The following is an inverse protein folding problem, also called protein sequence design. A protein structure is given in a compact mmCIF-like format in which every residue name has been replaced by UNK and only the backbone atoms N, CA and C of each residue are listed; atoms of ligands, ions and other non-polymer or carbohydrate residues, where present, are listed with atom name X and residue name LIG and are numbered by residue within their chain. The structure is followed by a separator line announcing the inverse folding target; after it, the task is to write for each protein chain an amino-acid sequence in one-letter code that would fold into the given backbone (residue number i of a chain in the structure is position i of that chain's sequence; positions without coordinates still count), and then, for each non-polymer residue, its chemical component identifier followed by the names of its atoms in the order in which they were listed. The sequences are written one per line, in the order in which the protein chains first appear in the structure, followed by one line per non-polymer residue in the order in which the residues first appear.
data_IF_926982345101
#
_entry.id   IF_926982345101
#
_cell.length_a   1.000
_cell.length_b   1.000
_cell.length_c   1.000
_cell.angle_alpha   90.00
_cell.angle_beta   90.00
_cell.angle_gamma   90.00
#
_symmetry.space_group_name_H-M   'P 1'
#
loop_
_entity.id
_entity.type
_entity.pdbx_description
1 polymer ?
#
# COMPACT_ATOMS: atom_id res chain seq x y z
N UNK A 1 -8.92 0.66 -9.44
CA UNK A 1 -7.43 0.78 -10.12
C UNK A 1 -6.47 -0.09 -10.84
N UNK A 2 -6.35 0.01 -11.85
CA UNK A 2 -5.14 -1.32 -12.49
C UNK A 2 -4.23 -1.40 -12.33
N UNK A 3 -3.26 -2.09 -11.40
CA UNK A 3 -1.78 -2.18 -11.16
C UNK A 3 -1.44 -3.12 -12.33
N UNK A 4 -0.39 -2.78 -12.90
CA UNK A 4 0.45 -3.94 -13.88
C UNK A 4 1.23 -4.68 -13.14
N UNK A 5 0.93 -6.00 -13.50
CA UNK A 5 1.49 -6.92 -13.14
C UNK A 5 3.06 -7.43 -13.78
N UNK A 6 3.78 -6.89 -14.26
CA UNK A 6 4.74 -6.37 -14.48
C UNK A 6 6.23 -6.66 -14.47
N UNK A 7 7.83 -6.55 -14.43
CA UNK A 7 8.36 -6.05 -13.42
C UNK A 7 8.55 -4.77 -14.37
N UNK A 8 9.60 -3.65 -13.52
CA UNK A 8 9.37 -2.13 -13.80
C UNK A 8 10.31 -2.36 -15.63
N UNK A 9 11.52 -3.18 -15.42
CA UNK A 9 12.56 -3.22 -16.55
C UNK A 9 11.68 -4.04 -17.60
N UNK A 10 10.63 -4.85 -17.79
CA UNK A 10 9.66 -4.78 -18.64
C UNK A 10 8.45 -3.41 -19.08
N UNK A 11 8.13 -3.12 -18.25
CA UNK A 11 7.73 -2.15 -18.56
C UNK A 11 8.40 -0.88 -19.39
N UNK A 12 9.32 -0.33 -18.81
CA UNK A 12 10.67 0.64 -19.19
C UNK A 12 10.90 0.12 -21.25
N UNK A 13 11.23 -1.28 -21.33
CA UNK A 13 11.15 -1.81 -22.18
C UNK A 13 10.08 -2.00 -22.93
N UNK A 14 9.61 -1.72 -22.63
CA UNK A 14 8.19 -2.04 -24.10
C UNK A 14 7.61 -0.71 -23.92
N UNK A 15 8.09 0.65 -23.54
CA UNK A 15 7.78 2.29 -23.79
C UNK A 15 8.86 2.34 -24.99
N UNK A 16 10.25 1.79 -24.68
CA UNK A 16 11.39 2.04 -25.63
C UNK A 16 10.90 1.33 -27.04
N UNK A 17 10.70 0.11 -26.98
CA UNK A 17 10.27 -0.53 -28.63
C UNK A 17 9.47 0.27 -28.90
N UNK A 18 8.16 0.53 -28.50
CA UNK A 18 7.09 1.59 -28.58
C UNK A 18 7.50 3.15 -29.55
N UNK A 19 8.74 3.51 -28.57
CA UNK A 19 9.10 4.85 -29.38
C UNK A 19 9.97 4.88 -30.82
N UNK A 20 10.64 3.22 -30.74
CA UNK A 20 11.03 3.20 -32.03
C UNK A 20 9.82 2.56 -33.04
N UNK A 21 8.92 2.42 -32.94
CA UNK A 21 7.63 2.26 -33.75
C UNK A 21 7.74 0.36 -34.07
N UNK A 22 7.81 0.14 -33.10
CA UNK A 22 7.85 -1.79 -33.40
C UNK A 22 6.49 -1.61 -33.34
N UNK A 23 5.84 -2.89 -33.90
CA UNK A 23 4.67 -3.39 -33.50
C UNK A 23 4.10 -4.34 -32.72
N UNK A 24 2.96 -3.96 -31.96
CA UNK A 24 2.30 -4.34 -30.51
C UNK A 24 2.69 -5.94 -30.17
N UNK A 25 2.49 -6.56 -31.63
CA UNK A 25 2.79 -7.99 -31.88
C UNK A 25 4.18 -8.74 -31.92
N UNK A 26 5.04 -7.56 -32.06
CA UNK A 26 6.62 -7.47 -32.05
C UNK A 26 7.00 -7.65 -30.14
N UNK A 27 6.56 -6.42 -29.36
CA UNK A 27 6.91 -6.21 -28.14
C UNK A 27 5.96 -7.40 -27.30
N UNK A 28 4.73 -7.67 -27.95
CA UNK A 28 3.91 -9.05 -27.06
C UNK A 28 5.07 -10.24 -26.97
N UNK A 29 5.83 -10.16 -28.17
CA UNK A 29 6.73 -11.57 -28.56
C UNK A 29 8.01 -11.43 -27.46
N UNK A 30 8.51 -9.88 -27.96
CA UNK A 30 9.83 -10.21 -27.05
C UNK A 30 10.08 -10.20 -25.69
N UNK A 31 9.11 -9.50 -24.70
CA UNK A 31 8.99 -9.35 -23.55
C UNK A 31 7.84 -10.35 -23.05
N UNK A 32 7.63 -11.06 -23.63
CA UNK A 32 6.42 -12.25 -23.26
C UNK A 32 5.34 -12.06 -22.21
N UNK A 33 4.61 -10.96 -22.55
CA UNK A 33 3.63 -10.18 -22.18
C UNK A 33 2.36 -10.37 -23.62
N UNK A 34 0.99 -10.27 -22.40
CA UNK A 34 -0.07 -10.64 -22.92
C UNK A 34 -0.37 -8.92 -23.97
N UNK A 35 -0.94 -9.53 -24.92
CA UNK A 35 -1.45 -8.35 -25.71
C UNK A 35 -2.50 -7.11 -25.09
N UNK A 36 -3.00 -7.55 -23.94
CA UNK A 36 -4.02 -7.05 -23.11
C UNK A 36 -2.78 -5.66 -22.46
N UNK A 37 -1.76 -6.23 -21.60
CA UNK A 37 -0.84 -5.61 -20.87
C UNK A 37 -0.36 -4.59 -21.70
N UNK A 38 0.22 -4.88 -23.33
CA UNK A 38 0.70 -4.33 -24.35
C UNK A 38 0.04 -2.88 -24.48
N UNK A 39 -1.50 -3.17 -24.54
CA UNK A 39 -2.24 -2.27 -24.92
C UNK A 39 -2.83 -1.05 -23.47
N UNK A 40 -2.47 -2.01 -22.12
CA UNK A 40 -2.49 -1.03 -21.15
C UNK A 40 -1.40 0.14 -20.57
N UNK A 41 -0.13 -0.57 -21.31
CA UNK A 41 1.11 0.05 -21.11
C UNK A 41 0.96 1.48 -21.91
N UNK A 42 0.81 1.39 -23.19
CA UNK A 42 0.13 2.65 -24.14
C UNK A 42 -0.80 3.26 -24.00
N UNK A 43 -1.39 2.71 -23.68
CA UNK A 43 -2.60 3.70 -22.29
C UNK A 43 -2.27 4.39 -21.45
N UNK A 44 -1.47 4.02 -20.80
CA UNK A 44 0.09 4.62 -19.54
C UNK A 44 0.34 5.73 -20.00
N UNK A 45 0.87 5.31 -21.31
CA UNK A 45 1.91 6.34 -21.73
C UNK A 45 0.82 7.87 -22.05
N UNK A 46 -0.46 7.62 -22.13
CA UNK A 46 -0.94 8.67 -23.38
C UNK A 46 -1.90 9.59 -21.97
N UNK A 47 -1.68 9.00 -21.10
CA UNK A 47 -2.33 9.74 -19.75
C UNK A 47 -0.98 10.22 -18.70
N UNK A 48 -0.11 9.93 -18.84
CA UNK A 48 1.37 10.41 -18.46
C UNK A 48 1.23 9.69 -17.04
N UNK A 49 0.80 8.67 -17.01
CA UNK A 49 0.91 7.52 -16.03
C UNK A 49 2.40 6.71 -16.02
N UNK A 50 3.60 7.88 -15.28
CA UNK A 50 4.76 7.22 -15.75
C UNK A 50 5.34 5.88 -14.94
N UNK A 51 4.26 5.56 -13.74
CA UNK A 51 4.71 4.95 -12.19
C UNK A 51 3.66 3.52 -12.33
N UNK A 52 4.23 2.25 -12.03
CA UNK A 52 2.91 1.51 -11.18
C UNK A 52 2.58 2.02 -10.30
N UNK A 53 1.52 2.83 -10.30
CA UNK A 53 1.08 3.09 -9.20
C UNK A 53 0.46 2.39 -7.93
N UNK A 54 1.23 2.17 -6.81
CA UNK A 54 1.79 1.82 -5.57
C UNK A 54 -0.02 0.85 -5.19
N UNK A 55 -0.37 -0.55 -4.69
CA UNK A 55 -1.77 -0.42 -4.16
C UNK A 55 -2.17 0.07 -3.19
N UNK A 56 -2.95 0.82 -3.07
CA UNK A 56 -3.47 1.55 -1.98
C UNK A 56 -3.94 0.72 -1.14
N UNK A 57 -3.94 -0.07 -0.23
CA UNK A 57 -4.50 -1.02 0.89
C UNK A 57 -6.23 -0.27 0.91
N UNK A 58 -6.64 -0.94 1.86
CA UNK A 58 -8.11 -0.39 2.46
C UNK A 58 -7.58 0.11 3.52
N UNK A 59 -8.36 1.76 3.79
CA UNK A 59 -8.06 2.56 4.69
C UNK A 59 -8.03 2.24 5.92
N UNK A 60 -7.35 2.33 6.87
CA UNK A 60 -7.63 1.69 8.39
C UNK A 60 -8.73 2.15 9.32
N UNK A 61 -9.07 1.65 10.03
CA UNK A 61 -9.96 1.91 10.89
C UNK A 61 -9.60 3.58 11.71
N UNK A 62 -8.83 3.62 11.63
CA UNK A 62 -8.19 4.54 12.47
C UNK A 62 -7.68 5.94 11.88
N UNK A 63 -7.81 7.13 12.38
CA UNK A 63 -7.16 8.22 11.93
C UNK A 63 -5.93 8.77 12.76
N UNK A 64 -5.13 9.42 11.57
CA UNK A 64 -3.20 9.55 12.11
C UNK A 64 -3.87 10.42 13.41
N UNK A 65 -4.66 11.18 13.60
CA UNK A 65 -5.05 11.59 15.12
C UNK A 65 -5.52 10.81 16.07
N UNK A 66 -6.16 9.78 15.78
CA UNK A 66 -6.58 8.56 16.66
C UNK A 66 -5.18 8.08 17.17
N UNK A 67 -4.68 7.46 16.31
CA UNK A 67 -3.51 6.62 16.28
C UNK A 67 -2.25 7.82 17.51
N UNK A 68 -2.29 8.92 17.30
CA UNK A 68 -1.42 9.95 17.89
C UNK A 68 -2.35 9.80 19.94
N UNK A 69 -3.48 9.73 20.10
CA UNK A 69 -4.18 9.75 21.27
C UNK A 69 -3.67 8.38 21.89
N UNK A 70 -4.04 7.00 21.04
CA UNK A 70 -4.31 5.94 21.44
C UNK A 70 -2.20 5.67 21.73
N UNK A 71 -1.12 6.64 21.40
CA UNK A 71 0.26 6.05 21.46
C UNK A 71 0.35 6.72 22.77
N UNK A 72 0.09 8.35 22.89
CA UNK A 72 -0.03 9.02 24.20
C UNK A 72 -0.29 8.74 25.81
N UNK A 73 -1.47 7.33 25.33
CA UNK A 73 -2.42 6.91 26.16
C UNK A 73 -1.43 5.43 26.52
N UNK A 74 -1.09 4.84 25.66
CA UNK A 74 -0.41 3.93 26.35
C UNK A 74 1.04 4.11 26.79
N UNK A 75 1.49 5.57 26.58
CA UNK A 75 2.83 6.00 27.29
C UNK A 75 2.64 6.31 28.39
N UNK A 76 1.48 7.06 28.58
CA UNK A 76 1.26 7.55 29.81
C UNK A 76 0.81 6.22 31.06
N UNK A 77 0.13 5.18 30.42
CA UNK A 77 -0.09 3.91 31.23
C UNK A 77 0.47 2.79 30.34
N UNK A 78 1.06 2.01 30.96
CA UNK A 78 1.94 0.79 29.85
C UNK A 78 0.82 -0.49 30.25
N UNK A 79 0.48 -0.36 31.91
CA UNK A 79 -0.56 -1.26 32.35
C UNK A 79 -1.79 -1.55 32.19
N UNK A 80 -2.64 -0.31 31.25
CA UNK A 80 -4.09 0.32 31.08
C UNK A 80 -4.45 -1.48 29.87
N UNK A 81 -5.56 -1.94 29.73
CA UNK A 81 -6.34 -3.03 29.19
C UNK A 81 -6.71 -2.03 27.98
N UNK A 82 -6.44 -2.50 26.77
CA UNK A 82 -7.50 -2.13 25.98
C UNK A 82 -8.25 -1.19 25.54
N UNK A 83 -9.36 -2.27 26.19
CA UNK A 83 -10.77 -1.35 26.29
C UNK A 83 -10.49 -0.10 26.88
N UNK A 84 -9.67 0.01 27.87
CA UNK A 84 -9.94 1.25 29.08
C UNK A 84 -9.09 2.23 27.94
N UNK A 85 -7.69 1.64 26.55
CA UNK A 85 -7.10 2.99 26.12
C UNK A 85 -8.26 3.87 24.80
N UNK A 86 -9.10 2.13 24.18
CA UNK A 86 -10.25 2.50 23.40
C UNK A 86 -10.79 3.38 23.73
N UNK A 87 -11.61 3.42 24.98
CA UNK A 87 -12.69 4.40 25.86
C UNK A 87 -12.41 5.53 26.08
N UNK A 88 -10.54 5.92 26.02
CA UNK A 88 -9.83 7.18 26.43
C UNK A 88 -9.59 7.82 25.38
N UNK A 89 -8.60 7.21 23.96
CA UNK A 89 -8.65 7.84 22.94
C UNK A 89 -9.93 8.25 22.10
N UNK A 90 -11.28 7.99 22.99
CA UNK A 90 -12.37 8.09 21.93
C UNK A 90 -12.50 7.47 20.61
N UNK A 91 -12.11 6.05 20.40
CA UNK A 91 -11.85 5.03 19.33
C UNK A 91 -13.10 3.88 19.70
N UNK A 92 -14.07 3.95 18.84
CA UNK A 92 -14.71 2.32 19.05
C UNK A 92 -13.68 0.93 19.50
N UNK A 93 -14.65 0.67 20.22
CA UNK A 93 -14.57 -1.01 20.95
C UNK A 93 -13.71 -1.80 20.12
N UNK A 94 -14.17 -1.69 18.58
CA UNK A 94 -14.09 -2.87 17.33
C UNK A 94 -12.19 -2.44 17.32
N UNK A 95 -11.58 -1.00 17.38
CA UNK A 95 -10.32 -0.88 17.12
C UNK A 95 -9.75 -1.66 18.34
N UNK A 96 -10.23 -1.75 19.46
CA UNK A 96 -9.47 -2.68 20.85
C UNK A 96 -8.52 -3.64 20.16
N UNK A 97 -9.24 -4.04 19.56
CA UNK A 97 -8.46 -5.63 19.04
C UNK A 97 -6.61 -4.93 18.43
N UNK A 98 -6.43 -3.39 17.85
CA UNK A 98 -5.47 -2.62 17.23
C UNK A 98 -4.88 -2.35 18.24
N UNK A 99 -5.79 -1.40 19.21
CA UNK A 99 -4.80 -1.28 20.30
C UNK A 99 -3.98 -2.39 21.13
N UNK A 100 -4.84 -3.23 21.18
CA UNK A 100 -4.35 -4.56 22.22
C UNK A 100 -2.62 -4.95 21.03
N UNK A 101 -2.98 -5.36 19.90
CA UNK A 101 -1.32 -5.41 18.99
C UNK A 101 -0.40 -4.49 19.14
N UNK A 102 -1.22 -2.72 19.37
CA UNK A 102 -0.10 -1.85 19.14
C UNK A 102 0.42 -1.90 20.58
N UNK A 103 0.57 -2.74 21.86
CA UNK A 103 0.40 -2.62 23.10
C UNK A 103 1.87 -3.55 23.08
N UNK A 104 1.06 -4.93 22.56
CA UNK A 104 2.20 -5.96 22.30
C UNK A 104 3.31 -5.65 21.38
N UNK A 105 2.78 -4.90 20.31
CA UNK A 105 4.26 -4.12 19.43
C UNK A 105 5.41 -3.61 20.18
N UNK A 106 4.74 -2.08 21.00
CA UNK A 106 5.40 -1.72 22.12
C UNK A 106 6.39 -2.60 23.15
N UNK A 107 5.70 -3.32 23.95
CA UNK A 107 6.00 -4.29 24.88
C UNK A 107 7.36 -4.95 24.26
N UNK A 108 6.69 -5.82 22.95
CA UNK A 108 8.22 -6.12 22.02
C UNK A 108 9.39 -5.36 22.20
N UNK A 109 9.14 -4.61 21.68
CA UNK A 109 10.18 -3.08 21.71
C UNK A 109 10.87 -2.78 22.74
N UNK A 110 10.35 -2.72 23.45
CA UNK A 110 10.57 -2.53 24.84
C UNK A 110 11.24 -3.59 25.86
N UNK A 111 11.19 -4.58 25.39
CA UNK A 111 12.38 -6.02 26.10
C UNK A 111 13.67 -4.99 25.83
N UNK A 112 14.78 -5.02 26.26
CA UNK A 112 14.94 -5.32 28.16
C UNK A 112 14.98 -6.48 27.89
#
# INVERSE_FOLDING_TARGET
MCGFRISREKFDCAKQLFEADMSQGFIMRTLGISRATVKKILKAKQYNIANMKGRSGRRRSTTPREDRSIMRSIQSNTNCSAKAIAEKSGVDIANAVMVRYRINLLKAQMKM
#
